data_IF_301861542268
#
_entry.id   IF_301861542268
#
_cell.length_a   1.000
_cell.length_b   1.000
_cell.length_c   1.000
_cell.angle_alpha   90.00
_cell.angle_beta   90.00
_cell.angle_gamma   90.00
#
_symmetry.space_group_name_H-M   'P 1'
#
loop_
_entity.id
_entity.type
_entity.pdbx_description
1 polymer ?
#
# COMPACT_ATOMS: atom_id res chain seq x y z
N UNK A 1 18.75 -4.35 -20.32
CA UNK A 1 19.21 -5.00 -18.49
C UNK A 1 19.29 -3.73 -17.83
N UNK A 2 18.65 -3.67 -17.13
CA UNK A 2 18.96 -2.75 -15.79
C UNK A 2 19.66 -3.26 -14.51
N UNK A 3 21.05 -3.21 -14.42
CA UNK A 3 22.00 -3.60 -13.55
C UNK A 3 21.28 -3.42 -11.77
N UNK A 4 21.36 -4.32 -11.23
CA UNK A 4 21.13 -4.35 -10.00
C UNK A 4 22.01 -3.16 -9.31
N UNK A 5 21.07 -3.22 -7.74
CA UNK A 5 21.28 -2.16 -7.05
C UNK A 5 22.74 -1.76 -6.63
N UNK A 6 23.36 -3.30 -6.61
CA UNK A 6 25.13 -3.23 -6.41
C UNK A 6 25.28 -3.14 -7.86
N UNK A 7 25.09 -2.49 -8.57
CA UNK A 7 25.99 -2.66 -9.74
C UNK A 7 25.95 -1.02 -10.15
N UNK A 8 24.38 -0.42 -10.06
CA UNK A 8 24.42 1.30 -10.07
C UNK A 8 25.60 1.67 -9.24
N UNK A 9 25.96 1.44 -7.77
CA UNK A 9 26.42 1.72 -6.84
C UNK A 9 27.99 1.24 -7.21
N UNK A 10 28.31 0.78 -7.69
CA UNK A 10 29.86 0.31 -8.50
C UNK A 10 30.07 1.09 -9.07
N UNK A 11 29.23 1.65 -10.52
CA UNK A 11 29.34 2.53 -11.18
C UNK A 11 29.85 4.42 -10.69
N UNK A 12 28.59 4.31 -9.14
CA UNK A 12 29.28 5.73 -8.66
C UNK A 12 30.32 5.97 -7.89
N UNK A 13 30.87 4.80 -7.48
CA UNK A 13 31.76 4.73 -6.74
C UNK A 13 32.93 4.07 -7.59
N UNK A 14 32.98 3.65 -8.67
CA UNK A 14 34.32 2.82 -9.59
C UNK A 14 35.03 4.22 -10.25
N UNK A 15 35.65 5.23 -9.88
CA UNK A 15 36.48 5.80 -10.17
C UNK A 15 38.07 5.43 -10.56
N UNK A 16 38.14 5.15 -11.95
CA UNK A 16 39.43 4.58 -11.90
C UNK A 16 40.80 4.31 -11.34
N UNK A 17 41.16 3.55 -10.65
CA UNK A 17 42.20 3.44 -9.65
C UNK A 17 43.09 2.27 -9.99
N UNK A 18 44.09 1.83 -10.80
CA UNK A 18 44.90 0.86 -10.78
C UNK A 18 45.81 0.70 -10.22
N UNK A 19 45.61 -0.35 -9.10
CA UNK A 19 46.37 -0.63 -7.64
C UNK A 19 46.19 -1.75 -7.14
N UNK A 20 46.96 -2.51 -8.00
CA UNK A 20 46.13 -3.65 -7.48
C UNK A 20 46.73 -4.08 -5.66
N UNK A 21 46.14 -5.50 -5.50
CA UNK A 21 46.36 -6.07 -3.73
C UNK A 21 45.24 -5.91 -3.45
N UNK A 22 45.53 -4.74 -2.58
CA UNK A 22 44.76 -4.61 -1.15
C UNK A 22 43.71 -4.08 -1.45
N UNK A 23 42.90 -3.12 -2.38
CA UNK A 23 42.11 -2.59 -2.72
C UNK A 23 40.88 -4.03 -3.20
N UNK A 24 41.67 -4.86 -3.14
CA UNK A 24 40.48 -6.02 -3.79
C UNK A 24 39.70 -6.94 -2.41
N UNK A 25 40.79 -6.75 -1.31
CA UNK A 25 40.48 -7.59 -0.19
C UNK A 25 39.41 -6.61 0.54
N UNK A 26 39.32 -5.30 0.62
CA UNK A 26 38.27 -4.18 1.03
C UNK A 26 37.01 -4.13 0.08
N UNK A 27 37.44 -4.45 -1.32
CA UNK A 27 36.26 -4.42 -2.00
C UNK A 27 35.25 -5.61 -1.84
N UNK A 28 35.47 -6.59 -1.55
CA UNK A 28 35.00 -7.81 -0.77
C UNK A 28 34.53 -7.86 0.38
N UNK A 29 34.93 -7.43 1.28
CA UNK A 29 34.49 -7.16 2.18
C UNK A 29 33.60 -6.02 2.85
N UNK A 30 33.43 -5.26 1.64
CA UNK A 30 32.24 -4.07 1.35
C UNK A 30 31.06 -4.49 0.61
N UNK A 31 31.44 -5.41 -0.56
CA UNK A 31 30.43 -6.50 -0.67
C UNK A 31 29.53 -7.12 0.24
N UNK A 32 30.48 -7.96 0.85
CA UNK A 32 30.37 -8.89 2.01
C UNK A 32 29.11 -8.44 3.18
N UNK A 33 29.52 -6.88 3.54
CA UNK A 33 29.01 -5.66 4.27
C UNK A 33 27.64 -5.17 3.69
N UNK A 34 27.96 -4.77 2.71
CA UNK A 34 26.43 -4.50 1.85
C UNK A 34 25.26 -5.66 1.26
N UNK A 35 25.71 -7.34 1.19
CA UNK A 35 24.49 -7.83 1.00
C UNK A 35 24.15 -8.61 1.97
N UNK A 36 24.40 -7.89 3.59
CA UNK A 36 24.01 -7.40 4.93
C UNK A 36 22.22 -6.89 5.10
N UNK A 37 21.45 -7.97 5.16
CA UNK A 37 20.22 -7.74 5.49
C UNK A 37 20.00 -6.47 6.10
N UNK A 38 20.95 -6.17 6.98
CA UNK A 38 20.81 -5.12 7.76
C UNK A 38 21.30 -3.50 6.97
N UNK A 39 22.21 -3.24 6.24
CA UNK A 39 22.36 -2.62 5.52
C UNK A 39 21.82 -2.20 4.92
N UNK A 40 21.02 -2.39 3.87
CA UNK A 40 19.89 -1.93 2.85
C UNK A 40 18.86 -1.48 3.96
N UNK A 41 18.17 -1.82 4.77
CA UNK A 41 17.11 -1.44 5.65
C UNK A 41 17.56 -0.19 6.12
N UNK A 42 19.13 0.67 6.78
CA UNK A 42 19.66 1.12 7.68
C UNK A 42 19.70 2.60 6.17
N UNK A 43 20.13 1.80 4.65
CA UNK A 43 20.44 2.88 4.06
C UNK A 43 18.46 3.44 3.60
N UNK A 44 17.68 2.96 3.87
CA UNK A 44 16.42 3.35 3.53
C UNK A 44 16.22 4.05 4.77
N UNK A 45 16.22 3.81 6.17
CA UNK A 45 15.67 4.65 6.62
C UNK A 45 16.73 5.66 7.00
N UNK A 46 17.80 6.43 6.39
CA UNK A 46 18.52 7.73 5.91
C UNK A 46 18.00 8.07 5.06
N UNK A 47 17.17 7.87 3.62
CA UNK A 47 17.22 8.63 3.05
C UNK A 47 16.18 9.50 3.09
N UNK A 48 16.00 10.87 2.45
CA UNK A 48 15.26 11.84 2.15
C UNK A 48 14.43 11.83 1.42
N UNK A 49 13.09 12.57 1.67
CA UNK A 49 11.69 12.24 1.33
C UNK A 49 11.83 12.03 -0.20
N UNK A 50 12.21 12.92 -1.39
CA UNK A 50 12.33 13.21 -2.63
C UNK A 50 12.84 11.58 -2.76
N UNK A 51 14.37 11.26 -2.36
CA UNK A 51 15.03 9.91 -2.52
C UNK A 51 13.91 8.36 -2.06
N UNK A 52 13.36 8.59 -1.06
CA UNK A 52 12.60 7.73 -0.47
C UNK A 52 11.27 7.49 -1.39
N UNK A 53 10.36 8.13 -2.12
CA UNK A 53 9.61 8.51 -3.32
C UNK A 53 10.29 7.75 -4.49
N UNK A 54 11.12 8.34 -5.00
CA UNK A 54 11.62 7.56 -6.29
C UNK A 54 12.82 6.12 -5.94
N UNK A 55 12.92 5.70 -4.93
CA UNK A 55 12.93 4.31 -4.54
C UNK A 55 11.82 3.41 -4.46
N UNK A 56 10.49 4.10 -4.00
CA UNK A 56 9.32 2.87 -4.31
C UNK A 56 8.83 3.18 -5.27
N UNK A 57 8.84 4.04 -6.22
CA UNK A 57 8.52 3.59 -7.84
C UNK A 57 9.39 2.77 -8.16
N UNK A 58 10.69 2.69 -8.10
CA UNK A 58 11.37 1.87 -8.51
C UNK A 58 11.18 0.45 -8.61
N UNK A 59 11.24 0.42 -6.89
CA UNK A 59 10.83 -1.09 -6.25
C UNK A 59 9.87 -1.49 -6.98
N UNK A 60 8.27 -0.58 -6.98
CA UNK A 60 7.14 -1.10 -7.81
C UNK A 60 7.20 -1.73 -8.95
N UNK A 61 8.55 -0.81 -9.96
CA UNK A 61 8.77 -1.29 -11.25
C UNK A 61 9.35 -2.58 -11.35
N UNK A 62 9.77 -2.95 -10.08
CA UNK A 62 10.94 -4.38 -10.12
C UNK A 62 9.98 -5.43 -9.73
N UNK A 63 8.78 -5.13 -8.71
CA UNK A 63 8.01 -5.86 -8.23
C UNK A 63 6.94 -6.58 -9.12
N UNK A 64 6.65 -5.33 -10.47
CA UNK A 64 5.81 -6.27 -11.14
C UNK A 64 6.67 -6.97 -12.40
N UNK A 65 7.77 -6.03 -12.75
CA UNK A 65 9.07 -6.85 -13.62
C UNK A 65 9.29 -8.57 -13.21
N UNK A 66 9.71 -8.90 -11.61
CA UNK A 66 9.63 -10.14 -10.74
C UNK A 66 8.29 -10.79 -11.15
N UNK A 67 7.49 -10.08 -11.00
CA UNK A 67 5.82 -10.93 -10.70
C UNK A 67 5.89 -11.43 -12.61
N UNK A 68 6.18 -10.45 -13.27
CA UNK A 68 5.90 -11.01 -14.64
C UNK A 68 6.84 -12.49 -14.62
N UNK A 69 7.72 -12.13 -14.68
CA UNK A 69 8.51 -13.19 -14.88
C UNK A 69 8.16 -14.46 -14.33
N UNK A 70 7.78 -14.39 -12.91
CA UNK A 70 7.35 -15.68 -12.40
C UNK A 70 6.17 -16.42 -12.40
N UNK A 71 5.24 -15.58 -12.90
CA UNK A 71 3.93 -15.61 -13.44
C UNK A 71 4.07 -16.18 -14.94
N UNK A 72 5.22 -15.73 -15.67
CA UNK A 72 5.03 -16.93 -16.81
C UNK A 72 5.42 -18.10 -16.94
N UNK A 73 6.40 -18.24 -15.96
CA UNK A 73 7.02 -19.76 -16.12
C UNK A 73 5.95 -20.40 -15.54
N UNK A 74 5.34 -20.10 -14.34
CA UNK A 74 4.01 -20.87 -13.59
C UNK A 74 2.76 -21.23 -14.76
N UNK A 75 2.23 -19.93 -15.48
CA UNK A 75 1.66 -20.66 -16.48
C UNK A 75 1.99 -20.98 -17.47
N UNK A 76 3.76 -20.91 -18.27
CA UNK A 76 3.83 -21.82 -18.94
C UNK A 76 3.79 -23.59 -18.69
N UNK A 77 4.12 -23.47 -17.59
CA UNK A 77 4.24 -25.27 -17.30
C UNK A 77 2.81 -25.74 -16.66
N UNK A 78 1.79 -24.74 -16.27
CA UNK A 78 0.16 -25.10 -16.06
C UNK A 78 0.11 -25.51 -17.66
N UNK A 79 0.02 -24.52 -18.80
CA UNK A 79 -0.65 -24.60 -20.18
C UNK A 79 -0.40 -25.47 -20.78
N UNK A 80 1.04 -26.24 -20.71
CA UNK A 80 1.17 -27.46 -21.16
C UNK A 80 0.86 -29.06 -20.46
N UNK A 81 0.55 -28.61 -19.18
CA UNK A 81 -0.30 -30.14 -18.53
C UNK A 81 -2.28 -29.75 -19.11
N UNK A 82 -2.11 -28.54 -18.92
CA UNK A 82 -3.54 -28.43 -19.23
C UNK A 82 -4.14 -28.73 -20.65
N UNK A 83 -3.08 -28.49 -21.84
CA UNK A 83 -3.12 -28.91 -23.36
C UNK A 83 -2.80 -30.61 -23.02
N UNK A 84 -2.22 -30.88 -22.62
CA UNK A 84 -1.87 -32.80 -22.27
C UNK A 84 -3.00 -33.30 -21.37
N UNK A 85 -4.07 -32.81 -20.31
CA UNK A 85 -4.95 -33.14 -19.99
C UNK A 85 -6.46 -33.06 -20.77
N UNK A 86 -6.31 -32.58 -22.07
CA UNK A 86 -7.64 -32.42 -22.94
C UNK A 86 -8.53 -30.82 -22.41
N UNK A 87 -7.91 -30.02 -21.80
CA UNK A 87 -8.59 -28.75 -21.86
C UNK A 87 -9.34 -28.66 -20.45
N UNK A 88 -10.08 -27.70 -20.39
CA UNK A 88 -10.80 -26.85 -18.92
C UNK A 88 -11.00 -27.28 -17.88
N UNK A 89 -10.98 -28.62 -17.88
CA UNK A 89 -11.26 -29.42 -16.62
C UNK A 89 -10.00 -29.95 -16.03
N UNK A 90 -8.39 -29.55 -16.60
CA UNK A 90 -7.70 -29.83 -16.20
C UNK A 90 -7.12 -29.19 -15.17
N UNK A 91 -7.91 -28.10 -15.20
CA UNK A 91 -7.54 -27.23 -13.58
C UNK A 91 -7.55 -27.30 -12.10
N UNK A 92 -9.35 -28.27 -12.43
CA UNK A 92 -9.49 -28.76 -11.23
C UNK A 92 -8.66 -30.68 -10.92
N UNK A 93 -8.11 -31.29 -12.18
CA UNK A 93 -7.35 -32.06 -11.51
C UNK A 93 -5.94 -31.95 -11.46
N UNK A 94 -5.44 -31.16 -11.70
CA UNK A 94 -4.18 -30.31 -11.08
C UNK A 94 -4.26 -29.86 -9.88
N UNK A 95 -5.37 -28.83 -9.68
CA UNK A 95 -5.58 -28.83 -8.08
C UNK A 95 -5.75 -29.69 -7.57
N UNK A 96 -6.25 -30.96 -7.57
CA UNK A 96 -6.73 -31.93 -6.67
C UNK A 96 -5.59 -32.59 -6.71
N UNK A 97 -4.08 -33.05 -7.69
CA UNK A 97 -3.22 -33.76 -7.52
C UNK A 97 -2.56 -32.80 -6.67
N UNK A 98 -2.46 -31.33 -6.72
CA UNK A 98 -1.20 -30.49 -6.24
C UNK A 98 -1.96 -30.21 -4.70
N UNK A 99 -2.89 -30.75 -4.01
CA UNK A 99 -3.62 -30.53 -3.00
C UNK A 99 -3.57 -28.60 -3.02
N UNK A 100 -4.48 -28.04 -3.87
CA UNK A 100 -4.42 -26.77 -3.58
C UNK A 100 -6.06 -26.56 -4.15
N UNK A 101 -6.37 -25.75 -3.14
CA UNK A 101 -7.30 -25.20 -3.98
C UNK A 101 -7.70 -24.66 -4.95
N UNK A 102 -8.71 -25.13 -5.97
CA UNK A 102 -9.33 -24.34 -7.64
C UNK A 102 -9.19 -22.99 -7.53
N UNK A 103 -9.38 -22.32 -6.99
CA UNK A 103 -9.37 -20.74 -6.08
C UNK A 103 -7.89 -20.44 -6.49
N UNK A 104 -7.34 -20.94 -5.50
CA UNK A 104 -5.88 -20.52 -5.27
C UNK A 104 -4.78 -20.85 -6.66
N UNK A 105 -5.06 -21.64 -7.29
CA UNK A 105 -4.40 -22.08 -8.89
C UNK A 105 -4.58 -20.68 -9.91
N UNK A 106 -6.33 -20.55 -9.95
CA UNK A 106 -6.46 -19.44 -10.52
C UNK A 106 -5.47 -17.61 -10.11
N UNK A 107 -5.52 -17.91 -8.88
CA UNK A 107 -5.05 -16.52 -7.83
C UNK A 107 -3.63 -16.58 -8.73
N UNK A 108 -2.73 -17.94 -8.59
CA UNK A 108 -1.13 -18.08 -8.55
C UNK A 108 -1.27 -17.34 -10.69
N UNK A 109 -2.18 -18.26 -11.51
CA UNK A 109 -2.46 -17.84 -12.69
C UNK A 109 -2.41 -16.54 -12.93
N UNK A 110 -3.52 -15.59 -12.00
CA UNK A 110 -3.90 -14.69 -12.41
C UNK A 110 -2.44 -13.32 -12.31
N UNK A 111 -1.12 -13.70 -11.45
CA UNK A 111 -0.72 -13.28 -10.75
C UNK A 111 -0.51 -12.67 -9.52
N UNK A 112 -2.17 -12.46 -9.09
CA UNK A 112 -2.31 -11.30 -8.02
C UNK A 112 -2.36 -12.40 -6.98
N UNK A 113 -0.78 -12.59 -6.27
CA UNK A 113 -0.72 -13.38 -5.29
C UNK A 113 0.22 -12.11 -4.25
N UNK A 114 0.32 -12.02 -2.77
CA UNK A 114 0.94 -11.76 -2.34
C UNK A 114 2.11 -12.81 -1.55
N UNK A 115 3.94 -12.42 -1.76
CA UNK A 115 4.62 -13.58 -1.35
C UNK A 115 4.27 -13.92 0.38
N UNK A 116 3.82 -15.13 0.70
CA UNK A 116 4.06 -15.84 1.90
C UNK A 116 4.76 -17.31 1.77
N UNK A 117 4.91 -17.86 2.42
CA UNK A 117 5.36 -19.29 2.67
C UNK A 117 4.33 -20.02 2.17
N UNK A 118 3.19 -19.96 2.39
CA UNK A 118 1.68 -20.40 1.91
C UNK A 118 1.74 -20.50 0.44
N UNK A 119 1.82 -19.37 -0.20
CA UNK A 119 1.88 -19.29 -1.74
C UNK A 119 2.98 -19.97 -2.18
N UNK A 120 4.44 -19.96 -1.68
CA UNK A 120 5.28 -20.23 -2.22
C UNK A 120 4.84 -21.89 -2.11
N UNK A 121 4.42 -22.33 -1.08
CA UNK A 121 4.23 -23.91 -1.17
C UNK A 121 3.70 -24.15 -2.12
N UNK A 122 2.24 -23.27 -2.39
CA UNK A 122 1.49 -24.04 -3.39
C UNK A 122 2.01 -23.97 -4.96
N UNK A 123 2.82 -22.78 -5.31
CA UNK A 123 4.06 -22.61 -6.75
C UNK A 123 4.77 -23.95 -6.59
N UNK A 124 5.28 -24.57 -5.42
CA UNK A 124 6.52 -25.56 -5.50
C UNK A 124 5.32 -27.01 -5.95
N UNK A 125 4.67 -27.00 -5.05
CA UNK A 125 4.07 -27.97 -5.48
C UNK A 125 2.96 -27.99 -7.13
N UNK A 126 2.75 -27.33 -7.21
CA UNK A 126 2.13 -27.45 -8.66
C UNK A 126 3.23 -27.22 -9.71
N UNK A 127 4.23 -26.66 -9.43
CA UNK A 127 5.36 -27.35 -10.47
C UNK A 127 5.63 -28.50 -9.99
N UNK A 128 6.10 -29.20 -8.65
CA UNK A 128 6.21 -30.29 -9.39
C UNK A 128 5.16 -31.46 -9.32
N UNK A 129 3.76 -31.13 -9.55
CA UNK A 129 2.91 -31.91 -10.29
C UNK A 129 3.06 -31.94 -11.04
N UNK A 130 3.23 -30.81 -12.17
CA UNK A 130 3.52 -30.46 -13.79
C UNK A 130 4.76 -31.01 -14.08
N UNK A 131 4.71 -32.30 -14.65
CA UNK A 131 5.38 -32.82 -15.15
C UNK A 131 6.36 -32.37 -16.29
N UNK A 132 6.11 -31.48 -16.94
CA UNK A 132 6.64 -30.56 -17.61
C UNK A 132 7.99 -29.63 -17.37
N UNK A 133 7.57 -29.69 -15.88
CA UNK A 133 8.66 -28.97 -14.68
C UNK A 133 9.73 -29.75 -14.32
N UNK A 134 9.73 -30.90 -14.39
CA UNK A 134 11.13 -31.59 -14.21
C UNK A 134 12.44 -31.41 -14.24
N UNK A 135 12.49 -29.85 -14.89
CA UNK A 135 13.76 -29.64 -15.22
C UNK A 135 13.87 -28.51 -13.88
N UNK A 136 15.06 -29.69 -12.60
CA UNK A 136 14.74 -28.72 -11.77
C UNK A 136 15.78 -27.33 -11.72
N UNK A 137 16.02 -26.96 -12.73
CA UNK A 137 16.58 -25.46 -12.79
C UNK A 137 14.90 -24.50 -12.79
N UNK A 138 14.06 -24.81 -13.34
CA UNK A 138 12.88 -24.49 -13.62
C UNK A 138 12.44 -24.23 -12.12
N UNK A 139 12.23 -24.70 -11.27
CA UNK A 139 11.82 -25.19 -10.02
C UNK A 139 13.05 -23.74 -9.31
N UNK A 140 14.29 -24.10 -8.80
CA UNK A 140 15.33 -23.08 -8.32
C UNK A 140 15.36 -21.92 -9.03
N UNK A 141 15.02 -21.32 -10.18
CA UNK A 141 14.39 -20.07 -10.66
C UNK A 141 13.35 -19.21 -10.91
N UNK A 142 12.13 -20.58 -10.40
CA UNK A 142 10.72 -19.85 -9.20
C UNK A 142 11.57 -19.37 -7.97
N UNK A 143 12.12 -20.36 -7.49
CA UNK A 143 12.20 -20.02 -5.51
C UNK A 143 13.13 -18.26 -6.31
N UNK A 144 14.32 -18.47 -6.34
CA UNK A 144 14.91 -17.34 -6.65
C UNK A 144 13.97 -16.20 -6.93
N UNK A 145 13.54 -16.12 -8.18
CA UNK A 145 12.53 -15.12 -8.19
C UNK A 145 11.62 -14.83 -6.70
N UNK A 146 11.03 -16.04 -6.44
CA UNK A 146 9.73 -15.81 -5.11
C UNK A 146 10.91 -15.04 -4.02
N UNK A 147 12.05 -15.46 -3.91
CA UNK A 147 12.65 -14.77 -2.95
C UNK A 147 12.95 -13.39 -2.73
N UNK A 148 13.73 -13.00 -4.35
CA UNK A 148 13.52 -11.74 -4.94
C UNK A 148 12.26 -10.85 -4.74
N UNK A 149 11.18 -11.19 -4.71
CA UNK A 149 10.08 -10.87 -5.02
C UNK A 149 9.71 -10.52 -3.49
N UNK A 150 9.73 -11.39 -2.77
CA UNK A 150 9.65 -11.61 -1.11
C UNK A 150 10.24 -10.30 -0.94
N UNK A 151 11.86 -10.24 -0.68
CA UNK A 151 12.48 -8.76 -0.45
C UNK A 151 12.13 -7.52 -0.73
N UNK A 152 11.45 -7.69 -2.13
CA UNK A 152 11.07 -6.18 -2.97
C UNK A 152 9.92 -5.25 -2.33
N UNK A 153 9.02 -6.71 -1.67
CA UNK A 153 7.59 -6.67 -1.09
C UNK A 153 7.96 -5.76 0.46
N UNK A 154 9.29 -6.56 1.32
CA UNK A 154 9.72 -5.89 2.10
C UNK A 154 10.17 -4.49 2.61
N UNK A 155 11.30 -4.54 1.10
CA UNK A 155 11.77 -3.04 0.78
C UNK A 155 10.66 -2.02 0.69
N UNK A 156 9.58 -2.34 0.10
CA UNK A 156 8.47 -1.91 -0.29
C UNK A 156 7.76 -1.27 0.79
N UNK A 157 7.39 -2.21 1.71
CA UNK A 157 6.90 -1.89 3.53
C UNK A 157 7.69 -0.86 4.28
N UNK A 158 8.68 -0.88 4.23
CA UNK A 158 10.26 -0.14 5.05
C UNK A 158 9.70 1.33 4.36
N UNK A 159 10.07 1.34 3.39
CA UNK A 159 10.01 2.76 2.05
C UNK A 159 8.74 3.32 2.52
N UNK A 160 7.29 2.55 2.87
CA UNK A 160 6.19 3.13 3.34
C UNK A 160 5.69 3.69 4.79
N UNK A 161 6.69 3.11 5.67
CA UNK A 161 6.65 3.23 7.05
C UNK A 161 7.68 4.40 7.24
N UNK A 162 9.11 4.75 6.25
CA UNK A 162 9.64 5.76 5.90
C UNK A 162 9.29 7.16 5.77
N UNK A 163 8.43 6.84 4.53
CA UNK A 163 7.31 7.85 4.04
C UNK A 163 6.47 8.73 5.17
N UNK A 164 5.77 7.77 5.85
CA UNK A 164 5.19 8.08 6.86
C UNK A 164 5.37 8.71 8.05
N UNK A 165 6.54 8.39 8.05
CA UNK A 165 7.13 9.36 9.22
C UNK A 165 8.03 10.47 8.93
N UNK A 166 8.22 10.52 7.69
CA UNK A 166 8.38 12.41 7.09
C UNK A 166 7.92 12.69 7.03
N UNK A 167 6.57 12.45 6.52
CA UNK A 167 5.46 12.86 6.44
C UNK A 167 4.98 13.40 8.17
N UNK A 168 4.79 12.66 8.78
CA UNK A 168 4.72 12.97 10.41
C UNK A 168 5.57 14.55 10.81
N UNK A 169 6.91 13.97 10.59
CA UNK A 169 7.83 15.32 11.09
C UNK A 169 7.71 16.62 10.21
N UNK A 170 7.46 16.51 9.40
CA UNK A 170 6.87 17.56 8.22
C UNK A 170 5.63 18.61 9.11
N UNK A 171 4.30 17.58 9.31
CA UNK A 171 3.42 17.97 9.83
C UNK A 171 3.39 18.36 10.94
N UNK A 172 4.51 17.70 12.14
CA UNK A 172 5.12 17.69 13.50
C UNK A 172 5.78 18.57 13.98
N UNK A 173 6.72 19.48 13.07
CA UNK A 173 7.11 20.79 13.33
C UNK A 173 6.30 21.49 13.56
N UNK A 174 5.74 22.22 15.32
CA UNK A 174 4.79 23.36 14.77
C UNK A 174 5.45 24.28 14.28
N UNK A 175 4.82 25.00 13.45
CA UNK A 175 5.49 26.13 12.49
C UNK A 175 5.20 27.28 14.03
N UNK A 176 6.15 26.99 14.42
CA UNK A 176 6.47 27.80 15.43
C UNK A 176 6.36 29.41 15.11
N UNK A 177 5.09 29.56 16.20
CA UNK A 177 4.84 31.19 16.27
C UNK A 177 5.17 32.09 15.65
N UNK A 178 5.00 32.60 14.55
CA UNK A 178 5.34 33.63 13.65
C UNK A 178 6.37 34.29 14.37
N UNK A 179 7.56 35.07 14.24
CA UNK A 179 8.04 35.63 14.24
C UNK A 179 7.51 36.72 15.08
N UNK A 180 7.62 36.68 16.37
CA UNK A 180 6.97 37.66 16.98
C UNK A 180 7.41 39.05 16.68
N UNK A 181 6.32 39.46 16.10
CA UNK A 181 6.79 41.04 15.38
C UNK A 181 7.29 41.77 16.52
N UNK A 182 8.65 42.06 16.49
CA UNK A 182 8.95 42.78 17.79
C UNK A 182 8.08 43.80 17.88
N UNK A 183 7.38 44.18 18.98
CA UNK A 183 6.45 44.91 18.94
C UNK A 183 7.22 46.02 19.47
N UNK A 184 7.77 46.66 18.72
CA UNK A 184 8.55 48.16 18.91
C UNK A 184 7.88 48.60 19.76
N UNK A 185 8.86 49.55 21.18
CA UNK A 185 8.28 49.32 21.98
C UNK A 185 7.89 50.75 21.87
N UNK A 186 6.50 51.03 21.94
CA UNK A 186 6.07 52.50 21.94
C UNK A 186 5.14 52.51 23.67
N UNK A 187 6.09 53.15 24.45
CA UNK A 187 5.07 54.25 25.57
C UNK A 187 5.87 54.46 26.56
N UNK A 188 6.91 55.63 26.71
CA UNK A 188 6.34 56.64 27.85
C UNK A 188 6.99 58.06 27.28
N UNK A 189 5.89 59.01 26.74
CA UNK A 189 5.10 59.65 27.58
C UNK A 189 5.82 61.26 28.13
N UNK A 190 6.16 62.09 27.11
CA UNK A 190 6.31 63.08 27.64
C UNK A 190 5.16 64.13 26.95
N UNK A 191 3.91 64.65 27.57
CA UNK A 191 3.85 66.29 27.42
C UNK A 191 3.12 66.15 26.13
N UNK A 192 1.88 66.89 26.00
CA UNK A 192 1.30 68.23 25.45
C UNK A 192 0.69 68.37 23.92
N UNK A 193 -0.01 69.19 23.98
CA UNK A 193 -0.66 70.21 22.94
C UNK A 193 -1.68 69.64 21.17
N UNK A 194 -3.09 70.11 21.77
CA UNK A 194 -3.44 69.89 20.43
C UNK A 194 -4.03 70.88 19.78
N UNK A 195 -4.38 71.48 18.86
CA UNK A 195 -4.38 70.90 17.20
C UNK A 195 -3.91 72.74 16.18
N UNK A 196 -4.25 72.33 14.79
CA UNK A 196 -5.58 72.18 14.40
C UNK A 196 -5.26 71.31 12.93
N UNK A 197 -6.63 71.44 12.66
CA UNK A 197 -7.29 71.00 11.32
C UNK A 197 -6.45 71.41 9.70
N UNK A 198 -6.37 70.19 9.23
CA UNK A 198 -6.53 70.76 7.12
C UNK A 198 -7.09 69.87 6.80
N UNK A 199 -8.57 69.72 6.25
CA UNK A 199 -9.07 69.70 4.96
C UNK A 199 -8.48 68.52 4.01
N UNK A 200 -9.15 68.21 3.80
CA UNK A 200 -9.66 67.93 1.97
C UNK A 200 -8.57 67.54 1.07
N UNK A 201 -8.55 66.34 0.33
CA UNK A 201 -8.84 66.02 -0.96
C UNK A 201 -8.50 64.16 -1.44
N UNK A 202 -9.49 63.76 -2.09
CA UNK A 202 -9.67 63.84 -3.14
C UNK A 202 -8.83 63.70 -4.07
N UNK A 203 -8.46 62.46 -4.57
CA UNK A 203 -7.70 61.98 -6.16
C UNK A 203 -7.94 59.99 -6.04
N UNK A 204 -9.11 60.18 -7.19
CA UNK A 204 -9.52 59.41 -8.25
C UNK A 204 -8.18 59.27 -8.83
N UNK A 205 -7.72 57.95 -9.30
CA UNK A 205 -7.35 57.56 -10.49
C UNK A 205 -7.57 56.12 -10.41
N UNK A 206 -8.34 55.30 -12.17
CA UNK A 206 -8.18 54.39 -12.79
C UNK A 206 -7.18 54.27 -13.87
N UNK A 207 -6.58 52.80 -13.78
CA UNK A 207 -6.07 53.27 -15.37
C UNK A 207 -6.34 51.21 -16.03
N UNK A 208 -6.93 51.71 -16.87
CA UNK A 208 -7.04 50.09 -17.74
C UNK A 208 -5.77 50.21 -18.49
N UNK A 209 -5.50 49.35 -18.84
CA UNK A 209 -4.51 48.78 -19.70
C UNK A 209 -4.30 47.64 -20.77
N UNK A 210 -5.13 48.18 -21.29
CA UNK A 210 -5.38 47.01 -22.71
C UNK A 210 -4.38 47.07 -23.84
N UNK A 211 -3.72 46.02 -24.11
CA UNK A 211 -3.05 45.42 -25.52
C UNK A 211 -3.03 44.31 -26.08
N UNK A 212 -3.99 44.28 -27.11
CA UNK A 212 -3.43 43.78 -28.37
C UNK A 212 -2.60 42.47 -28.00
N UNK A 213 -3.23 41.29 -28.95
CA UNK A 213 -3.42 40.95 -30.49
C UNK A 213 -2.29 41.00 -31.01
N UNK A 214 -2.49 39.65 -31.69
CA UNK A 214 -1.34 38.72 -32.79
C UNK A 214 0.11 38.82 -32.73
N UNK A 215 0.35 37.17 -32.69
CA UNK A 215 1.34 37.05 -33.86
C UNK A 215 1.11 35.46 -34.58
N UNK A 216 0.03 35.80 -35.25
CA UNK A 216 0.12 34.38 -36.55
C UNK A 216 1.38 34.13 -37.26
N UNK A 217 2.29 33.52 -36.73
CA UNK A 217 3.37 32.85 -38.06
C UNK A 217 3.08 31.94 -38.29
N UNK A 218 2.66 31.76 -39.86
CA UNK A 218 3.07 31.09 -41.13
C UNK A 218 4.24 30.41 -40.85
N UNK A 219 4.95 29.58 -40.84
CA UNK A 219 5.75 28.99 -41.79
C UNK A 219 5.74 27.74 -42.22
N UNK A 220 5.90 27.73 -43.13
CA UNK A 220 5.33 26.89 -44.55
C UNK A 220 6.08 26.04 -45.48
N UNK A 221 6.50 24.89 -45.51
CA UNK A 221 7.57 24.04 -46.03
C UNK A 221 9.10 23.76 -45.50
N UNK A 222 9.42 22.55 -45.43
CA UNK A 222 10.11 21.52 -46.02
C UNK A 222 10.01 20.41 -44.88
N UNK A 223 9.68 19.07 -44.88
CA UNK A 223 9.86 18.31 -46.48
C UNK A 223 9.55 17.09 -45.81
N UNK A 224 9.08 16.41 -47.27
CA UNK A 224 7.89 14.85 -46.54
C UNK A 224 9.35 14.19 -46.37
N UNK A 225 8.55 12.84 -45.14
CA UNK A 225 8.62 11.51 -45.64
C UNK A 225 8.90 10.78 -44.11
N UNK A 226 8.00 9.68 -44.23
CA UNK A 226 7.97 8.96 -42.97
C UNK A 226 6.72 9.22 -41.59
N UNK A 227 5.23 9.50 -42.93
CA UNK A 227 4.50 9.05 -42.11
C UNK A 227 3.09 8.07 -42.86
N UNK A 228 3.34 7.40 -43.55
CA UNK A 228 2.56 6.49 -44.79
C UNK A 228 2.38 4.81 -44.10
N UNK A 229 2.40 4.46 -42.84
CA UNK A 229 2.64 3.27 -42.14
C UNK A 229 1.14 3.66 -40.94
N UNK A 230 0.18 2.64 -40.52
CA UNK A 230 -0.61 3.10 -39.37
C UNK A 230 -1.63 3.94 -39.87
N UNK A 231 -2.57 4.11 -40.68
CA UNK A 231 -4.00 4.21 -40.63
C UNK A 231 -4.87 3.00 -41.01
N UNK A 232 -4.69 2.30 -40.52
CA UNK A 232 -5.85 1.14 -40.31
C UNK A 232 -7.04 1.43 -39.13
N UNK A 233 -8.36 1.63 -39.84
CA UNK A 233 -9.26 1.78 -38.74
C UNK A 233 -9.43 0.66 -38.02
N UNK A 234 -9.65 0.90 -36.49
CA UNK A 234 -9.76 -0.05 -35.59
C UNK A 234 -11.01 -0.31 -35.52
N UNK A 235 -11.19 -1.99 -36.08
CA UNK A 235 -12.49 -2.73 -35.87
C UNK A 235 -13.34 -2.22 -34.73
N UNK A 236 -14.33 -1.64 -33.96
CA UNK A 236 -14.96 -1.59 -32.86
C UNK A 236 -14.85 -2.29 -32.15
N UNK A 237 -13.91 -2.36 -31.06
CA UNK A 237 -13.84 -3.67 -29.81
C UNK A 237 -15.23 -3.12 -29.47
N UNK A 238 -15.56 -4.13 -28.86
CA UNK A 238 -16.76 -4.05 -27.90
C UNK A 238 -16.08 -3.35 -26.36
N UNK A 239 -16.54 -2.73 -25.93
CA UNK A 239 -16.54 -1.93 -24.87
C UNK A 239 -16.41 -3.08 -23.75
N UNK A 240 -15.40 -3.54 -23.57
CA UNK A 240 -14.91 -4.49 -22.44
C UNK A 240 -14.30 -3.64 -21.64
N UNK A 241 -16.03 -3.90 -21.02
CA UNK A 241 -16.05 -3.05 -19.16
C UNK A 241 -15.43 -4.20 -18.64
N UNK A 242 -14.53 -4.00 -17.91
CA UNK A 242 -13.64 -4.73 -17.10
C UNK A 242 -14.79 -5.11 -16.08
N UNK A 243 -14.89 -6.44 -15.87
CA UNK A 243 -16.03 -6.93 -14.87
C UNK A 243 -16.19 -6.19 -13.94
N UNK A 244 -17.20 -5.74 -13.51
CA UNK A 244 -17.33 -4.97 -12.25
C UNK A 244 -17.42 -5.97 -11.11
N UNK A 245 -17.15 -6.82 -11.08
CA UNK A 245 -17.42 -8.06 -10.40
C UNK A 245 -16.17 -8.10 -9.36
N UNK A 246 -15.28 -7.25 -9.34
CA UNK A 246 -14.22 -7.55 -8.47
C UNK A 246 -14.42 -6.20 -7.13
N UNK A 247 -15.57 -5.99 -6.99
CA UNK A 247 -16.16 -5.07 -5.45
C UNK A 247 -15.33 -5.80 -4.57
N UNK A 248 -14.22 -5.50 -3.59
CA UNK A 248 -13.87 -6.26 -2.76
C UNK A 248 -15.10 -6.68 -1.59
N UNK A 249 -15.31 -7.84 -1.18
CA UNK A 249 -16.43 -8.64 -0.70
C UNK A 249 -16.54 -7.98 0.20
N UNK A 250 -18.24 -6.99 0.28
CA UNK A 250 -18.49 -6.42 1.45
C UNK A 250 -18.42 -6.95 3.18
N UNK A 251 -17.60 -6.88 3.77
CA UNK A 251 -17.16 -7.28 4.76
C UNK A 251 -18.62 -7.89 5.84
N UNK A 252 -18.78 -9.03 6.47
CA UNK A 252 -19.62 -9.65 6.63
C UNK A 252 -19.65 -9.99 8.28
N UNK A 253 -20.51 -9.38 9.15
CA UNK A 253 -20.05 -9.56 10.59
C UNK A 253 -20.60 -10.70 11.37
N UNK A 254 -21.47 -11.41 10.65
CA UNK A 254 -21.46 -12.63 10.95
C UNK A 254 -20.58 -13.78 10.69
N UNK A 255 -19.76 -13.99 10.05
CA UNK A 255 -18.14 -14.54 10.20
C UNK A 255 -17.60 -14.17 11.41
N UNK A 256 -17.63 -13.38 12.19
CA UNK A 256 -16.89 -13.29 13.49
C UNK A 256 -17.33 -14.26 14.60
N UNK A 257 -16.19 -14.95 15.07
CA UNK A 257 -16.85 -16.06 15.91
C UNK A 257 -16.05 -15.44 17.44
N UNK A 258 -15.57 -14.29 17.62
CA UNK A 258 -14.75 -13.86 18.51
C UNK A 258 -15.02 -12.14 18.80
N UNK A 259 -15.16 -11.62 19.93
CA UNK A 259 -14.76 -10.27 19.95
C UNK A 259 -13.99 -9.37 19.27
N UNK A 260 -12.95 -10.31 19.19
CA UNK A 260 -12.00 -9.38 18.88
C UNK A 260 -12.32 -9.58 17.07
N UNK A 261 -12.17 -10.68 16.51
CA UNK A 261 -12.28 -10.49 15.50
C UNK A 261 -13.41 -9.67 15.03
N UNK A 262 -14.75 -9.90 15.59
CA UNK A 262 -15.80 -8.37 14.93
C UNK A 262 -15.29 -7.03 15.38
N UNK A 263 -14.79 -6.85 15.84
CA UNK A 263 -14.07 -5.13 15.87
C UNK A 263 -12.87 -5.18 14.83
N UNK A 264 -12.38 -6.16 13.82
CA UNK A 264 -11.24 -6.47 13.39
C UNK A 264 -12.47 -6.40 11.56
N UNK A 265 -13.81 -7.12 12.00
CA UNK A 265 -14.66 -7.26 10.93
C UNK A 265 -14.57 -5.56 10.60
N UNK A 266 -15.10 -4.94 11.75
CA UNK A 266 -15.38 -3.30 11.61
C UNK A 266 -14.28 -2.18 11.24
N UNK A 267 -13.34 -2.75 11.14
CA UNK A 267 -11.97 -2.31 10.53
C UNK A 267 -11.97 -2.71 9.17
N UNK A 268 -12.34 -3.72 9.15
CA UNK A 268 -12.45 -3.95 7.63
C UNK A 268 -13.79 -2.93 6.72
N UNK A 269 -14.48 -2.88 7.34
CA UNK A 269 -15.84 -2.36 6.94
C UNK A 269 -15.40 -0.82 6.47
N UNK A 270 -14.65 0.00 7.27
CA UNK A 270 -14.38 1.36 7.58
C UNK A 270 -13.37 1.31 6.39
N UNK A 271 -12.43 0.04 5.70
CA UNK A 271 -11.55 0.61 4.77
C UNK A 271 -11.98 0.02 3.91
N UNK A 272 -13.53 -0.59 3.83
CA UNK A 272 -14.00 -0.87 2.35
C UNK A 272 -15.13 0.08 2.28
N UNK A 273 -15.70 0.95 3.11
CA UNK A 273 -16.03 1.79 2.77
C UNK A 273 -15.44 3.72 2.52
N UNK A 274 -14.01 3.28 2.20
CA UNK A 274 -13.31 4.62 1.66
C UNK A 274 -12.37 4.67 2.71
N UNK A 275 -11.88 4.35 4.07
CA UNK A 275 -11.23 4.69 5.23
C UNK A 275 -11.48 6.14 5.41
N UNK A 276 -12.66 6.84 5.82
CA UNK A 276 -13.09 7.84 6.19
C UNK A 276 -12.40 8.03 7.38
N UNK A 277 -11.78 9.22 8.16
CA UNK A 277 -11.01 9.31 9.02
C UNK A 277 -11.90 9.63 10.25
N UNK A 278 -11.58 8.96 11.58
CA UNK A 278 -12.57 9.65 12.51
C UNK A 278 -13.37 10.71 12.56
N UNK A 279 -12.84 11.76 12.19
CA UNK A 279 -13.74 13.25 12.54
C UNK A 279 -14.94 13.34 11.75
N UNK A 280 -14.34 12.53 10.16
CA UNK A 280 -15.76 12.50 9.36
C UNK A 280 -16.76 11.84 9.78
N UNK A 281 -16.40 10.56 10.47
CA UNK A 281 -17.49 9.71 10.81
C UNK A 281 -18.17 10.74 11.77
N UNK A 282 -17.73 11.15 12.90
CA UNK A 282 -17.86 12.24 13.80
C UNK A 282 -19.26 13.36 12.92
N UNK A 283 -18.50 13.89 12.18
CA UNK A 283 -19.44 14.66 10.98
C UNK A 283 -20.31 13.89 11.03
N UNK A 284 -20.38 12.63 10.26
CA UNK A 284 -21.32 12.26 9.33
C UNK A 284 -22.74 11.17 10.44
N UNK A 285 -22.35 11.02 11.42
CA UNK A 285 -23.39 10.94 12.52
C UNK A 285 -23.57 12.11 13.67
N UNK A 286 -23.47 13.19 13.18
CA UNK A 286 -24.41 14.44 13.74
C UNK A 286 -23.62 14.66 15.24
N UNK A 287 -22.70 14.17 15.48
CA UNK A 287 -21.58 14.40 17.04
C UNK A 287 -22.35 13.00 17.92
N UNK A 288 -23.37 12.24 17.38
CA UNK A 288 -23.81 11.37 18.17
C UNK A 288 -23.07 10.65 18.91
N UNK A 289 -21.83 10.16 17.93
CA UNK A 289 -20.65 9.60 18.53
C UNK A 289 -19.38 10.23 18.52
N UNK A 290 -18.31 10.23 19.52
CA UNK A 290 -17.53 11.56 19.02
C UNK A 290 -16.55 10.62 18.81
N UNK A 291 -15.48 11.64 17.74
CA UNK A 291 -14.25 11.05 17.67
C UNK A 291 -13.02 10.41 18.36
N UNK A 292 -13.33 10.28 19.65
CA UNK A 292 -12.63 9.53 20.47
C UNK A 292 -13.13 9.09 20.97
N UNK A 293 -14.69 7.97 21.02
CA UNK A 293 -14.96 7.10 21.00
C UNK A 293 -14.77 6.37 19.65
N UNK A 294 -14.79 6.85 18.97
CA UNK A 294 -14.74 5.86 17.53
C UNK A 294 -13.11 5.54 17.58
N UNK A 295 -12.23 6.17 17.69
CA UNK A 295 -11.14 5.92 18.14
C UNK A 295 -10.72 4.75 19.00
N UNK A 296 -11.30 4.92 20.38
CA UNK A 296 -11.22 3.70 21.43
C UNK A 296 -11.97 2.60 20.93
N UNK A 297 -12.93 2.50 20.32
CA UNK A 297 -13.87 1.52 19.39
C UNK A 297 -13.08 0.82 18.64
N UNK A 298 -12.56 1.49 18.05
CA UNK A 298 -11.99 0.51 16.51
C UNK A 298 -10.03 0.09 16.90
N UNK A 299 -9.32 0.80 17.99
CA UNK A 299 -8.41 0.45 18.40
C UNK A 299 -8.38 -1.03 19.73
N UNK A 300 -9.47 -0.73 20.24
CA UNK A 300 -9.50 -1.75 21.56
C UNK A 300 -9.95 -3.36 20.50
N UNK A 301 -9.35 -4.51 21.75
CA UNK A 301 -9.65 -5.93 21.10
C UNK A 301 -11.06 -6.05 21.86
N UNK A 302 -11.60 -5.38 22.60
CA UNK A 302 -12.48 -5.95 22.87
C UNK A 302 -13.77 -5.05 22.24
N UNK A 303 -15.19 -5.92 22.18
CA UNK A 303 -16.36 -5.63 21.29
C UNK A 303 -16.86 -3.94 22.22
N UNK A 304 -17.47 -3.30 21.29
CA UNK A 304 -18.21 -2.12 21.66
C UNK A 304 -18.91 -2.83 22.65
N UNK A 305 -19.09 -1.77 23.98
CA UNK A 305 -19.95 -2.13 24.90
C UNK A 305 -21.72 -2.01 24.61
N UNK A 306 -21.84 -1.01 23.91
CA UNK A 306 -23.36 -0.41 22.83
C UNK A 306 -23.36 -0.40 21.61
N UNK A 307 -24.56 -1.19 21.60
CA UNK A 307 -25.39 -1.61 20.54
C UNK A 307 -25.65 0.12 19.60
N UNK A 308 -26.22 0.55 19.98
CA UNK A 308 -26.16 2.00 19.51
C UNK A 308 -24.79 2.54 18.69
N UNK A 309 -23.53 2.51 19.22
CA UNK A 309 -22.25 2.94 18.72
C UNK A 309 -22.06 2.43 17.50
N UNK A 310 -22.45 1.04 17.31
CA UNK A 310 -22.33 -0.16 16.14
C UNK A 310 -23.22 0.38 15.07
N UNK A 311 -24.51 0.79 15.49
CA UNK A 311 -25.71 1.30 14.68
C UNK A 311 -25.40 2.73 13.89
N UNK A 312 -24.64 3.48 14.93
CA UNK A 312 -24.46 4.87 14.59
C UNK A 312 -23.14 4.60 13.40
N UNK A 313 -22.18 3.84 13.94
CA UNK A 313 -20.92 3.40 12.94
C UNK A 313 -21.25 2.87 11.44
N UNK A 314 -22.53 1.74 11.49
CA UNK A 314 -22.62 1.44 10.35
C UNK A 314 -23.27 2.27 9.73
N UNK A 315 -24.35 3.37 9.94
CA UNK A 315 -24.90 4.10 9.54
C UNK A 315 -23.97 5.43 8.42
N UNK A 316 -23.17 5.50 10.02
CA UNK A 316 -21.93 6.78 9.17
C UNK A 316 -21.21 6.48 7.91
N UNK A 317 -21.17 4.41 7.80
CA UNK A 317 -20.36 4.48 6.52
C UNK A 317 -21.06 4.25 5.44
N UNK A 318 -22.48 4.46 5.39
CA UNK A 318 -23.44 4.17 4.38
C UNK A 318 -24.11 2.76 4.36
N UNK A 319 -23.69 2.14 5.28
CA UNK A 319 -24.77 1.12 5.24
C UNK A 319 -26.21 1.21 5.38
N UNK A 320 -26.57 -0.47 4.62
CA UNK A 320 -28.30 -0.01 4.98
C UNK A 320 -28.75 -0.87 6.04
N UNK A 321 -30.06 -0.77 5.95
CA UNK A 321 -31.25 -1.27 6.81
C UNK A 321 -30.52 -2.87 7.22
N UNK A 322 -30.24 -3.95 5.88
CA UNK A 322 -29.73 -5.16 6.69
C UNK A 322 -28.58 -5.23 7.04
N UNK A 323 -27.74 -4.04 6.68
CA UNK A 323 -26.18 -4.03 7.42
C UNK A 323 -26.45 -4.18 8.76
N UNK A 324 -27.28 -3.11 9.17
CA UNK A 324 -27.83 -2.96 10.38
C UNK A 324 -27.72 -3.89 10.77
N UNK A 325 -28.80 -4.85 10.75
CA UNK A 325 -29.27 -5.92 10.87
C UNK A 325 -28.68 -6.94 11.14
N UNK A 326 -27.62 -7.40 10.24
CA UNK A 326 -26.55 -8.17 10.41
C UNK A 326 -25.52 -7.93 11.53
N UNK A 327 -25.11 -6.28 11.40
CA UNK A 327 -24.34 -6.03 12.47
C UNK A 327 -25.48 -6.05 13.99
N UNK A 328 -26.17 -5.91 13.86
CA UNK A 328 -26.83 -5.54 15.38
C UNK A 328 -26.99 -7.57 15.77
N UNK A 329 -27.49 -8.42 14.89
CA UNK A 329 -27.58 -9.45 15.33
C UNK A 329 -26.00 -10.24 15.69
N UNK A 330 -25.09 -10.39 15.09
CA UNK A 330 -23.84 -10.90 15.43
C UNK A 330 -23.24 -9.71 16.44
N UNK A 331 -23.36 -8.69 17.19
CA UNK A 331 -23.20 -8.03 18.24
C UNK A 331 -23.68 -8.82 19.22
N UNK A 332 -25.62 -9.04 19.12
CA UNK A 332 -26.17 -9.77 20.00
C UNK A 332 -25.67 -11.19 20.37
N UNK A 333 -25.19 -12.11 19.67
CA UNK A 333 -24.98 -13.16 19.23
C UNK A 333 -23.55 -13.51 20.09
N UNK A 334 -22.32 -11.94 20.24
CA UNK A 334 -21.21 -12.28 20.68
C UNK A 334 -21.30 -11.85 22.15
N UNK A 335 -22.32 -10.85 22.34
CA UNK A 335 -22.77 -10.25 23.59
C UNK A 335 -22.81 -11.21 24.78
N UNK A 336 -23.92 -12.45 24.27
CA UNK A 336 -24.49 -13.29 25.05
C UNK A 336 -23.56 -14.40 25.49
N UNK A 337 -22.48 -14.68 24.64
CA UNK A 337 -21.44 -15.18 25.25
C UNK A 337 -20.84 -14.80 26.50
N UNK A 338 -20.58 -15.12 27.52
CA UNK A 338 -19.90 -14.85 28.88
C UNK A 338 -18.40 -15.06 27.97
N UNK A 339 -17.54 -13.78 28.75
CA UNK A 339 -15.78 -14.23 28.80
C UNK A 339 -15.21 -14.91 29.63
N UNK A 340 -16.15 -16.10 29.75
CA UNK A 340 -16.24 -17.56 30.55
C UNK A 340 -14.92 -18.43 29.96
N UNK A 341 -13.42 -17.77 30.38
CA UNK A 341 -12.48 -19.04 30.31
C UNK A 341 -11.29 -18.84 29.48
N UNK A 342 -11.26 -18.19 28.45
CA UNK A 342 -10.14 -18.17 27.24
C UNK A 342 -9.19 -17.63 27.17
N UNK A 343 -9.20 -17.21 28.83
CA UNK A 343 -7.83 -16.76 30.08
C UNK A 343 -7.17 -18.11 29.72
N UNK A 344 -6.07 -18.49 29.30
CA UNK A 344 -5.93 -20.00 29.58
C UNK A 344 -5.26 -20.30 31.14
N UNK A 345 -6.04 -20.98 31.35
CA UNK A 345 -6.03 -21.91 32.94
C UNK A 345 -5.36 -23.08 31.31
N UNK A 346 -3.91 -22.52 30.97
CA UNK A 346 -2.58 -23.83 30.82
C UNK A 346 -3.28 -24.64 31.99
N UNK A 347 -3.11 -25.99 31.85
CA UNK A 347 -3.39 -26.60 32.89
C UNK A 347 -2.07 -26.42 34.01
N UNK A 348 -2.09 -26.53 35.25
CA UNK A 348 -0.38 -25.99 35.34
C UNK A 348 0.19 -27.27 35.56
N UNK A 349 1.13 -27.60 34.90
CA UNK A 349 1.73 -29.05 34.47
C UNK A 349 2.20 -29.78 35.81
N UNK A 350 1.82 -28.71 36.82
CA UNK A 350 2.58 -29.03 38.47
C UNK A 350 1.71 -29.81 38.65
N UNK A 351 0.41 -30.18 38.28
CA UNK A 351 -1.31 -30.90 38.96
C UNK A 351 -0.75 -32.27 38.44
N UNK A 352 -0.19 -32.86 37.47
CA UNK A 352 -0.39 -34.00 37.27
C UNK A 352 1.32 -35.00 37.33
N UNK A 353 2.22 -34.29 38.46
CA UNK A 353 2.65 -35.08 39.01
C UNK A 353 1.99 -36.16 40.60
N UNK A 354 1.14 -35.93 40.78
CA UNK A 354 0.98 -36.48 42.32
C UNK A 354 0.05 -37.74 42.03
N UNK A 355 0.12 -38.21 40.72
CA UNK A 355 -1.02 -39.24 40.83
C UNK A 355 0.61 -39.97 40.23
N UNK A 356 1.04 -40.48 40.88
CA UNK A 356 2.36 -41.71 40.81
C UNK A 356 2.90 -42.64 41.77
#
# INVERSE_FOLDING_TARGET
MLLSSAEILRRLVGGNSSGGGRVGAMKNLLIEQQESEGYWRYTIETLPAGAARARRRATQEDILRIRGKLNLLVSAVVQYELERLGGADGVEVIASVASIPTNDVWRLLSGNYQPSPAVWNHVQRLLTVCQASQAPKKITAAHQLFKELSDLYEEQEILARRLHELDRARRGVPHGFGQHRTTRPHGTEITGATPPQRSLAAKSSPAEGKSTADSRTSDEGTDLTVRQIISSPIPDLPDARLPRSLKPLRPDPMLASTKAMFTDTMRAFRTWAGNPSYRALERRCDKRVSYSTFRNMLNSRTMPAKLDHVETFVRALGGTEEDLQRWATAWRRLSMVPETETTGHTPDVADLAQIG
#
